data_IF_402908267177
#
_entry.id   IF_402908267177
#
_cell.length_a   1.000
_cell.length_b   1.000
_cell.length_c   1.000
_cell.angle_alpha   90.00
_cell.angle_beta   90.00
_cell.angle_gamma   90.00
#
_symmetry.space_group_name_H-M   'P 1'
#
loop_
_entity.id
_entity.type
_entity.pdbx_description
1 polymer ?
#
# COMPACT_ATOMS: atom_id res chain seq x y z
N UNK A 1 7.10 9.36 7.55
CA UNK A 1 7.99 8.93 6.42
C UNK A 1 8.53 7.50 7.65
N UNK A 2 8.74 6.47 6.30
CA UNK A 2 9.73 5.33 6.90
C UNK A 2 10.90 5.60 6.83
N UNK A 3 11.04 5.50 8.54
CA UNK A 3 12.66 5.39 8.80
C UNK A 3 13.80 4.90 8.02
N UNK A 4 13.15 3.67 7.38
CA UNK A 4 13.85 2.22 6.61
C UNK A 4 13.68 1.83 4.82
N UNK A 5 13.12 2.78 4.50
CA UNK A 5 13.14 3.58 3.20
C UNK A 5 13.72 4.49 2.56
N UNK A 6 14.60 3.53 1.79
CA UNK A 6 15.78 4.43 0.58
C UNK A 6 14.72 4.40 -0.85
N UNK A 7 15.16 5.57 -1.38
CA UNK A 7 14.98 5.79 -2.63
C UNK A 7 16.36 5.38 -3.78
N UNK A 8 16.12 4.51 -4.51
CA UNK A 8 17.15 3.87 -5.13
C UNK A 8 17.29 4.51 -6.85
N UNK A 9 18.03 5.34 -7.30
CA UNK A 9 17.26 6.15 -8.35
C UNK A 9 18.92 5.99 -9.66
N UNK A 10 18.50 5.52 -10.79
CA UNK A 10 18.97 5.55 -11.35
C UNK A 10 20.02 6.63 -11.92
N UNK A 11 21.30 6.84 -11.95
CA UNK A 11 21.98 8.31 -12.10
C UNK A 11 21.77 8.40 -13.77
N UNK A 12 21.78 7.66 -14.93
CA UNK A 12 21.05 8.34 -15.82
C UNK A 12 19.96 8.11 -16.67
N UNK A 13 19.32 7.61 -15.42
CA UNK A 13 17.38 7.68 -15.86
C UNK A 13 16.48 7.91 -14.45
N UNK A 14 16.50 9.88 -14.09
CA UNK A 14 15.87 9.89 -13.01
C UNK A 14 14.16 9.43 -12.86
N UNK A 15 13.95 9.10 -13.86
CA UNK A 15 12.46 8.34 -13.75
C UNK A 15 12.39 7.26 -13.76
N UNK A 16 13.37 6.54 -13.58
CA UNK A 16 13.77 4.60 -12.84
C UNK A 16 14.00 4.51 -11.93
N UNK A 17 13.35 4.60 -10.87
CA UNK A 17 13.74 4.74 -9.75
C UNK A 17 13.10 3.93 -8.89
N UNK A 18 13.39 2.85 -7.75
CA UNK A 18 12.96 2.33 -6.83
C UNK A 18 12.87 2.34 -5.25
N UNK A 19 12.21 2.02 -4.27
CA UNK A 19 12.04 1.94 -3.09
C UNK A 19 12.78 0.84 -2.23
N UNK A 20 13.59 1.05 -1.52
CA UNK A 20 13.77 -0.12 -0.97
C UNK A 20 13.52 -0.04 0.86
N UNK A 21 13.27 -0.95 0.98
CA UNK A 21 12.86 -1.23 2.93
C UNK A 21 14.38 -2.05 3.42
N UNK A 22 14.58 -1.59 4.03
CA UNK A 22 15.92 -2.01 5.28
C UNK A 22 15.48 -2.41 6.54
N UNK A 23 16.16 -3.53 6.98
CA UNK A 23 16.57 -3.93 8.23
C UNK A 23 17.30 -2.60 9.24
N UNK A 24 16.57 -2.43 10.10
CA UNK A 24 17.64 -1.60 11.23
C UNK A 24 17.63 -1.96 12.69
N UNK A 25 19.08 -2.23 13.14
CA UNK A 25 19.44 -2.59 14.56
C UNK A 25 18.38 -2.30 15.67
N UNK A 26 17.63 -1.27 15.46
CA UNK A 26 17.51 -0.36 16.71
C UNK A 26 16.00 -0.73 16.65
N UNK A 27 15.23 -0.58 18.11
CA UNK A 27 13.67 -1.02 18.48
C UNK A 27 13.15 0.67 17.93
N UNK A 28 11.77 0.57 17.10
CA UNK A 28 11.49 2.14 17.18
C UNK A 28 10.14 1.43 17.67
N UNK A 29 9.70 2.35 18.49
CA UNK A 29 8.55 2.12 19.85
C UNK A 29 8.68 0.64 20.69
N UNK A 30 7.78 -0.70 20.19
CA UNK A 30 8.01 -1.24 20.89
C UNK A 30 8.49 -3.19 20.38
N UNK A 31 8.65 -2.65 18.59
CA UNK A 31 9.25 -3.53 17.33
C UNK A 31 10.63 -3.04 17.07
N UNK A 32 11.37 -4.40 16.96
CA UNK A 32 12.22 -4.65 16.66
C UNK A 32 11.60 -4.76 14.77
N UNK A 33 12.39 -3.33 14.10
CA UNK A 33 12.32 -3.23 12.78
C UNK A 33 13.30 -4.40 11.39
N UNK A 34 13.00 -5.64 12.01
CA UNK A 34 14.46 -6.68 10.86
C UNK A 34 13.03 -6.65 9.92
N UNK A 35 14.11 -7.49 8.95
CA UNK A 35 13.40 -8.17 8.11
C UNK A 35 14.30 -9.59 7.77
N UNK A 36 13.27 -10.68 8.61
CA UNK A 36 13.40 -11.59 7.86
C UNK A 36 13.38 -12.48 6.92
N UNK A 37 12.79 -13.96 6.32
CA UNK A 37 12.79 -14.46 5.82
C UNK A 37 11.47 -14.52 5.13
N UNK A 38 10.99 -14.77 6.49
CA UNK A 38 9.46 -14.77 6.51
C UNK A 38 8.25 -13.85 6.30
N UNK A 39 9.24 -12.73 6.38
CA UNK A 39 8.46 -11.33 6.35
C UNK A 39 8.96 -11.34 4.38
N UNK A 40 9.68 -11.44 4.14
CA UNK A 40 9.73 -11.55 2.12
C UNK A 40 8.94 -12.67 2.01
N UNK A 41 8.84 -13.62 1.92
CA UNK A 41 8.44 -14.62 1.71
C UNK A 41 6.47 -14.32 1.73
N UNK A 42 6.03 -13.95 3.18
CA UNK A 42 4.93 -13.09 3.04
C UNK A 42 4.62 -11.81 2.15
N UNK A 43 5.68 -11.28 2.02
CA UNK A 43 5.11 -9.69 1.53
C UNK A 43 5.18 -10.44 -0.15
N UNK A 44 6.04 -11.27 -0.67
CA UNK A 44 5.87 -11.72 -2.14
C UNK A 44 4.51 -12.65 -2.18
N UNK A 45 4.23 -13.12 -1.56
CA UNK A 45 2.63 -14.07 -1.09
C UNK A 45 1.44 -12.59 -1.07
N UNK A 46 1.58 -11.97 -0.72
CA UNK A 46 0.71 -11.14 -0.79
C UNK A 46 0.25 -10.10 -1.59
N UNK A 47 1.72 -10.32 -2.66
CA UNK A 47 2.03 -9.45 -3.94
C UNK A 47 1.32 -10.37 -4.60
N UNK A 48 1.58 -11.47 -4.95
CA UNK A 48 0.62 -12.34 -6.00
C UNK A 48 -0.62 -12.42 -5.34
N UNK A 49 -1.42 -12.38 -4.45
CA UNK A 49 -2.75 -12.27 -4.48
C UNK A 49 -2.97 -11.24 -4.64
N UNK A 50 -2.41 -9.99 -4.15
CA UNK A 50 -3.00 -8.21 -5.10
C UNK A 50 -3.29 -8.33 -6.25
N UNK A 51 -1.76 -9.04 -6.81
CA UNK A 51 -1.70 -9.29 -8.54
C UNK A 51 -3.07 -9.78 -9.13
N UNK A 52 -3.76 -10.55 -8.56
CA UNK A 52 -4.93 -11.69 -8.66
C UNK A 52 -5.81 -11.05 -8.64
N UNK A 53 -5.92 -10.10 -7.74
CA UNK A 53 -7.61 -9.35 -7.68
C UNK A 53 -7.01 -8.26 -8.51
N UNK A 54 -6.26 -7.73 -8.17
CA UNK A 54 -6.09 -6.03 -9.12
C UNK A 54 -6.58 -6.70 -11.00
N UNK A 55 -6.10 -7.52 -11.37
CA UNK A 55 -6.55 -7.97 -12.49
C UNK A 55 -7.87 -8.63 -13.06
N UNK A 56 -8.47 -9.08 -11.29
CA UNK A 56 -9.90 -9.57 -11.63
C UNK A 56 -11.09 -8.26 -11.28
N UNK A 57 -10.15 -7.10 -10.97
CA UNK A 57 -11.14 -5.68 -10.84
C UNK A 57 -10.84 -4.80 -11.98
N UNK A 58 -9.95 -5.22 -12.52
CA UNK A 58 -8.99 -4.26 -13.30
C UNK A 58 -8.38 -2.81 -12.63
N UNK A 59 -8.28 -2.82 -11.45
CA UNK A 59 -7.48 -1.56 -11.22
C UNK A 59 -8.22 -0.53 -10.31
N UNK A 60 -10.00 -1.28 -10.32
CA UNK A 60 -10.58 -0.17 -9.98
C UNK A 60 -11.67 -0.85 -9.24
N UNK A 61 -11.97 0.33 -8.29
CA UNK A 61 -13.35 0.23 -7.07
C UNK A 61 -14.52 0.77 -7.86
N UNK A 62 -15.29 -0.40 -7.94
CA UNK A 62 -16.89 -0.09 -8.65
C UNK A 62 -17.37 0.91 -8.42
N UNK A 63 -17.67 0.95 -7.09
CA UNK A 63 -18.28 1.86 -6.41
C UNK A 63 -18.59 3.40 -6.56
N UNK A 64 -16.76 3.52 -6.23
CA UNK A 64 -16.45 4.51 -6.51
C UNK A 64 -15.89 5.27 -7.64
N UNK A 65 -15.33 4.64 -8.57
CA UNK A 65 -14.76 4.88 -9.65
C UNK A 65 -13.71 5.16 -9.52
N UNK A 66 -12.81 4.78 -8.46
CA UNK A 66 -11.39 5.36 -8.17
C UNK A 66 -10.75 3.94 -8.27
N UNK A 67 -9.09 4.42 -9.18
CA UNK A 67 -8.13 3.40 -9.32
C UNK A 67 -7.85 2.63 -7.63
N UNK A 68 -7.38 1.63 -7.71
CA UNK A 68 -6.35 1.10 -6.56
C UNK A 68 -5.49 0.28 -7.14
N UNK A 69 -4.15 0.13 -6.37
CA UNK A 69 -2.93 -0.75 -6.78
C UNK A 69 -1.70 -0.71 -5.61
N UNK A 70 -1.09 -1.03 -5.57
CA UNK A 70 0.23 -1.84 -4.70
C UNK A 70 1.11 -1.42 -5.21
N UNK A 71 2.00 -0.96 -4.20
CA UNK A 71 3.94 -0.91 -4.23
C UNK A 71 4.43 -1.63 -4.48
N UNK A 72 4.67 -3.10 -5.37
CA UNK A 72 4.83 -4.34 -5.75
C UNK A 72 5.94 -4.78 -5.13
N UNK A 73 6.21 -5.47 -4.03
CA UNK A 73 6.96 -6.16 -3.01
C UNK A 73 7.44 -7.90 -3.52
N UNK A 74 7.82 -7.55 -5.13
CA UNK A 74 7.88 -9.11 -5.25
C UNK A 74 9.53 -9.71 -5.26
N UNK A 75 10.17 -8.92 -4.80
CA UNK A 75 11.93 -9.13 -4.42
C UNK A 75 12.32 -8.73 -3.23
N UNK A 76 12.95 -10.03 -2.73
CA UNK A 76 13.75 -9.29 -1.37
C UNK A 76 15.13 -10.30 -1.06
N UNK A 77 15.92 -9.43 0.02
CA UNK A 77 17.24 -10.00 0.07
C UNK A 77 17.37 -10.21 1.02
N UNK A 78 18.52 -10.96 1.77
CA UNK A 78 19.07 -12.23 2.84
C UNK A 78 20.19 -12.25 2.88
N UNK A 79 20.97 -11.11 3.32
CA UNK A 79 22.64 -12.01 4.00
C UNK A 79 22.65 -13.05 4.77
N UNK A 80 23.37 -13.63 3.62
CA UNK A 80 24.07 -15.05 4.51
C UNK A 80 24.42 -15.31 5.80
N UNK A 81 25.29 -14.09 6.42
CA UNK A 81 25.66 -13.65 7.20
C UNK A 81 24.62 -13.02 9.35
N UNK A 82 23.76 -12.96 8.31
CA UNK A 82 22.52 -12.00 8.89
C UNK A 82 21.54 -12.17 8.63
N UNK A 83 20.73 -13.12 8.73
CA UNK A 83 19.69 -13.68 7.99
C UNK A 83 18.47 -12.69 8.53
N UNK A 84 18.36 -12.14 9.96
CA UNK A 84 17.68 -10.76 10.39
C UNK A 84 17.38 -9.05 9.59
N UNK A 85 18.72 -9.43 8.54
CA UNK A 85 19.08 -8.23 8.26
C UNK A 85 18.67 -7.82 6.91
N UNK A 86 17.57 -8.48 6.21
CA UNK A 86 16.85 -8.53 4.91
C UNK A 86 16.46 -6.81 4.37
N UNK A 87 16.83 -6.89 2.86
CA UNK A 87 15.90 -6.00 2.10
C UNK A 87 14.57 -6.16 1.30
N UNK A 88 13.98 -5.51 1.50
CA UNK A 88 12.82 -5.63 0.43
C UNK A 88 12.98 -4.81 -0.47
N UNK A 89 12.78 -5.03 -2.23
CA UNK A 89 12.85 -3.78 -3.07
C UNK A 89 11.03 -3.68 -3.43
N UNK A 90 10.46 -2.19 -3.04
CA UNK A 90 9.27 -1.53 -3.91
C UNK A 90 9.46 -1.20 -5.67
N UNK A 91 8.60 -1.44 -6.48
CA UNK A 91 8.60 -0.73 -6.99
C UNK A 91 7.59 0.12 -7.64
N UNK A 92 7.42 0.79 -8.24
CA UNK A 92 5.89 1.96 -8.46
C UNK A 92 5.34 1.41 -9.48
N UNK A 93 3.69 1.27 -8.93
CA UNK A 93 2.96 0.96 -9.47
C UNK A 93 2.65 1.39 -10.87
N UNK A 94 2.57 0.48 -11.93
CA UNK A 94 2.48 1.32 -13.35
C UNK A 94 1.49 2.65 -13.43
N UNK A 95 0.51 2.33 -13.24
CA UNK A 95 -0.33 3.41 -13.20
C UNK A 95 0.18 4.71 -12.44
N UNK A 96 1.13 5.06 -11.68
CA UNK A 96 1.43 6.10 -11.49
C UNK A 96 3.05 6.40 -11.90
N UNK A 97 3.98 5.49 -12.70
CA UNK A 97 5.05 5.63 -12.97
C UNK A 97 4.84 6.26 -14.27
N UNK A 98 3.74 5.63 -15.28
CA UNK A 98 3.47 6.10 -16.59
C UNK A 98 2.72 7.34 -16.62
N UNK A 99 1.73 8.27 -15.45
CA UNK A 99 1.36 9.41 -15.11
C UNK A 99 1.47 10.04 -14.85
N UNK A 100 2.52 11.07 -15.26
CA UNK A 100 2.72 12.82 -14.59
C UNK A 100 2.07 13.30 -14.07
N UNK A 101 0.62 13.00 -14.30
CA UNK A 101 -0.60 14.19 -13.75
C UNK A 101 -0.92 13.61 -12.57
N UNK A 102 -0.45 12.35 -12.07
CA UNK A 102 -0.61 12.29 -10.54
C UNK A 102 1.00 12.39 -9.63
N UNK A 103 0.48 12.60 -8.65
CA UNK A 103 1.36 12.59 -6.74
C UNK A 103 1.09 11.96 -6.39
N UNK A 104 1.70 11.52 -5.26
CA UNK A 104 1.13 9.80 -4.41
C UNK A 104 1.64 10.77 -2.76
N UNK A 105 0.46 10.96 -2.27
CA UNK A 105 0.91 11.23 -0.61
C UNK A 105 0.63 10.10 0.36
N UNK A 106 1.16 9.67 0.98
CA UNK A 106 0.65 9.34 2.32
C UNK A 106 -0.63 10.13 3.02
N UNK A 107 -1.49 9.30 3.41
CA UNK A 107 -2.75 9.59 3.77
C UNK A 107 -2.62 10.61 5.52
N UNK A 108 -1.44 10.63 6.10
CA UNK A 108 -1.42 11.48 7.49
C UNK A 108 -0.90 12.60 6.57
N UNK A 109 -0.37 12.71 5.13
CA UNK A 109 -0.02 14.49 5.06
C UNK A 109 -1.27 15.10 4.92
N UNK A 110 -2.69 14.63 4.78
CA UNK A 110 -3.72 15.41 4.47
C UNK A 110 -3.99 16.01 5.13
N UNK A 111 -3.75 16.31 7.01
CA UNK A 111 -3.46 17.15 8.11
C UNK A 111 -2.08 17.74 8.39
N UNK A 112 -1.29 17.91 7.67
CA UNK A 112 0.10 18.12 7.79
C UNK A 112 -0.30 19.34 7.27
N UNK A 113 -0.07 20.44 7.84
CA UNK A 113 -0.18 21.70 7.10
C UNK A 113 0.99 22.55 6.64
N UNK A 114 1.15 22.85 5.58
CA UNK A 114 2.05 23.86 4.71
C UNK A 114 1.76 25.26 4.68
N UNK A 115 2.59 26.02 5.50
CA UNK A 115 2.17 27.52 5.18
C UNK A 115 1.04 28.19 5.80
N UNK A 116 0.37 27.17 6.68
CA UNK A 116 -1.27 27.10 7.20
C UNK A 116 -2.17 26.80 6.46
N UNK A 117 -1.75 26.02 5.53
CA UNK A 117 -3.17 25.21 4.88
C UNK A 117 -3.01 23.48 4.86
N UNK A 118 -3.90 22.83 5.20
CA UNK A 118 -4.02 21.70 5.00
C UNK A 118 -4.31 20.92 3.74
N UNK A 119 -3.27 19.78 3.65
CA UNK A 119 -3.77 19.26 1.84
C UNK A 119 -5.59 18.84 1.59
N UNK A 120 -6.04 18.32 2.47
CA UNK A 120 -7.40 18.19 2.85
C UNK A 120 -8.52 19.53 2.51
N UNK A 121 -7.85 20.75 2.75
CA UNK A 121 -8.53 21.68 2.76
C UNK A 121 -8.40 22.42 1.20
N UNK A 122 -7.11 22.05 0.57
CA UNK A 122 -6.86 22.15 -0.66
C UNK A 122 -7.78 21.43 -1.67
N UNK A 123 -7.62 20.24 -1.38
CA UNK A 123 -8.27 19.09 -2.29
C UNK A 123 -9.96 19.60 -1.76
N UNK A 124 -10.54 19.38 -0.77
CA UNK A 124 -12.17 20.30 -0.48
C UNK A 124 -12.15 21.50 -1.48
N UNK A 125 -11.22 22.26 -1.65
CA UNK A 125 -11.40 23.85 -1.98
C UNK A 125 -11.68 23.75 -3.77
N UNK A 126 -11.07 22.40 -4.24
CA UNK A 126 -11.13 22.36 -5.77
C UNK A 126 -11.63 21.13 -6.01
N UNK A 127 -12.95 20.78 -4.82
CA UNK A 127 -13.75 19.85 -5.04
C UNK A 127 -14.72 20.51 -5.71
N UNK A 128 -16.54 19.93 -6.22
CA UNK A 128 -17.85 20.12 -6.34
C UNK A 128 -18.02 20.19 -5.38
N UNK A 129 -18.14 19.74 -3.88
CA UNK A 129 -18.96 19.31 -3.01
C UNK A 129 -18.91 20.95 -1.79
N UNK A 130 -20.46 20.86 -1.67
CA UNK A 130 -21.01 22.20 -0.72
C UNK A 130 -20.69 21.81 0.48
N UNK A 131 -20.58 20.50 0.83
CA UNK A 131 -20.11 20.20 2.47
C UNK A 131 -18.80 19.37 2.18
N UNK A 132 -17.95 19.72 3.44
CA UNK A 132 -16.74 19.51 3.54
C UNK A 132 -16.54 17.44 4.16
N UNK A 133 -17.59 17.15 4.95
CA UNK A 133 -18.34 15.93 5.20
C UNK A 133 -18.33 15.01 4.20
N UNK A 134 -18.99 15.43 3.32
CA UNK A 134 -19.45 14.68 2.53
C UNK A 134 -18.25 14.32 1.60
N UNK A 135 -17.77 15.66 0.85
CA UNK A 135 -16.44 15.61 0.34
C UNK A 135 -15.58 14.27 1.19
N UNK A 136 -14.97 14.44 2.43
CA UNK A 136 -14.33 13.87 3.06
C UNK A 136 -14.87 12.26 3.39
N UNK A 137 -15.97 11.93 3.28
CA UNK A 137 -17.03 10.82 2.88
C UNK A 137 -17.20 10.02 1.25
N UNK A 138 -17.31 10.99 0.88
CA UNK A 138 -16.87 10.43 -1.26
C UNK A 138 -15.87 10.30 -1.29
N UNK A 139 -14.99 10.85 -1.06
CA UNK A 139 -13.44 10.90 -1.99
C UNK A 139 -12.13 10.17 -1.14
N UNK A 140 -12.52 10.19 0.20
CA UNK A 140 -12.02 9.45 1.13
C UNK A 140 -12.19 8.34 1.73
N UNK A 141 -12.75 8.42 2.82
CA UNK A 141 -13.75 6.51 3.52
C UNK A 141 -14.30 5.66 2.83
N UNK A 142 -15.30 6.51 1.77
CA UNK A 142 -15.77 5.59 1.17
C UNK A 142 -14.81 4.42 0.12
N UNK A 143 -14.36 5.11 -0.21
CA UNK A 143 -13.07 4.13 -1.50
C UNK A 143 -12.54 3.22 -0.48
N UNK A 144 -11.82 3.72 0.94
CA UNK A 144 -11.33 2.99 1.51
C UNK A 144 -11.53 1.87 1.71
N UNK A 145 -13.10 1.89 2.56
CA UNK A 145 -13.62 0.97 2.57
C UNK A 145 -14.68 0.33 1.95
N UNK A 146 -14.71 0.35 0.94
CA UNK A 146 -14.74 -0.43 -0.40
C UNK A 146 -13.44 -1.26 -1.03
N UNK A 147 -12.35 -0.83 -0.93
CA UNK A 147 -11.29 -0.96 -1.17
C UNK A 147 -10.86 -2.78 0.24
N UNK A 148 -11.06 -2.23 1.18
CA UNK A 148 -11.13 -2.80 1.96
C UNK A 148 -12.08 -4.36 2.27
N UNK A 149 -13.19 -3.95 1.96
CA UNK A 149 -13.89 -5.17 1.58
C UNK A 149 -13.71 -5.85 0.84
N UNK A 150 -13.20 -5.23 -0.41
CA UNK A 150 -12.90 -6.38 -1.88
C UNK A 150 -11.55 -7.31 -1.44
N UNK A 151 -10.84 -6.39 -0.73
CA UNK A 151 -9.43 -7.17 -0.07
C UNK A 151 -9.62 -8.48 1.24
N UNK A 152 -10.53 -7.90 1.95
CA UNK A 152 -11.08 -8.98 3.14
C UNK A 152 -11.96 -10.13 2.36
N UNK A 153 -13.05 -9.73 2.07
CA UNK A 153 -13.98 -10.56 1.64
C UNK A 153 -13.58 -11.68 -0.46
N UNK A 154 -13.14 -10.83 -1.10
CA UNK A 154 -12.72 -11.51 -2.05
C UNK A 154 -10.86 -12.36 -2.08
N UNK A 155 -10.32 -11.75 -1.43
CA UNK A 155 -8.70 -11.50 -1.60
C UNK A 155 -8.77 -12.91 -0.01
N UNK A 156 -9.21 -12.85 0.66
CA UNK A 156 -9.14 -13.09 2.37
C UNK A 156 -7.56 -12.58 2.52
N UNK A 157 -7.63 -11.40 2.78
CA UNK A 157 -6.48 -10.10 2.95
C UNK A 157 -7.28 -9.44 4.14
N UNK A 158 -6.07 -9.24 5.28
CA UNK A 158 -6.39 -8.27 6.18
C UNK A 158 -5.20 -7.28 6.23
N UNK A 159 -5.55 -5.82 5.95
CA UNK A 159 -4.55 -4.86 5.59
C UNK A 159 -4.32 -4.11 7.29
N UNK A 160 -3.24 -3.49 7.88
CA UNK A 160 -3.45 -2.72 8.70
C UNK A 160 -3.41 -1.47 8.14
N UNK A 161 -4.52 -1.10 7.49
CA UNK A 161 -5.13 0.21 6.87
C UNK A 161 -5.02 1.70 7.90
N UNK A 162 -3.93 1.77 7.93
CA UNK A 162 -3.27 3.26 8.93
C UNK A 162 -2.58 3.98 7.94
N UNK A 163 -2.76 5.13 8.27
CA UNK A 163 -2.26 6.43 7.36
C UNK A 163 -1.14 6.24 7.11
N UNK A 164 -0.01 5.42 7.08
CA UNK A 164 1.49 5.78 6.65
C UNK A 164 1.19 4.30 5.18
N UNK A 165 0.82 3.55 5.93
CA UNK A 165 0.59 2.17 4.54
C UNK A 165 -0.54 2.39 3.57
N UNK A 166 -1.45 3.66 3.69
CA UNK A 166 -2.45 3.97 2.55
C UNK A 166 -2.08 5.24 1.72
N UNK A 167 -1.89 5.67 0.28
CA UNK A 167 -1.30 6.78 -0.28
C UNK A 167 -2.69 7.18 -0.99
N UNK A 168 -2.42 8.42 -1.36
CA UNK A 168 -3.54 8.60 -2.42
C UNK A 168 -2.94 9.40 -3.34
N UNK A 169 -3.61 8.73 -5.05
CA UNK A 169 -2.94 9.79 -5.90
C UNK A 169 -3.79 10.90 -6.39
N UNK A 170 -3.18 11.70 -6.28
CA UNK A 170 -4.09 12.58 -6.81
C UNK A 170 -3.40 13.73 -7.75
N UNK A 171 -4.54 14.11 -8.20
CA UNK A 171 -3.92 14.84 -9.60
C UNK A 171 -3.65 15.78 -9.74
N UNK A 172 -2.57 16.45 -10.26
CA UNK A 172 -1.71 17.82 -10.30
C UNK A 172 -2.35 18.98 -10.57
N UNK A 173 -3.12 18.40 -11.79
CA UNK A 173 -3.66 19.90 -13.00
C UNK A 173 -5.30 20.38 -11.73
N UNK A 174 -6.50 19.00 -11.42
CA UNK A 174 -7.66 19.58 -10.79
C UNK A 174 -7.66 19.08 -8.97
N UNK A 175 -6.25 18.71 -8.64
CA UNK A 175 -6.85 18.64 -7.43
C UNK A 175 -7.77 17.09 -7.08
N UNK A 176 -7.97 16.64 -7.71
CA UNK A 176 -9.00 15.51 -7.08
C UNK A 176 -8.46 14.24 -6.99
N UNK A 177 -8.45 13.60 -6.07
CA UNK A 177 -8.69 12.02 -5.30
C UNK A 177 -8.78 11.25 -6.41
N UNK A 178 -7.82 10.60 -7.53
CA UNK A 178 -8.08 9.47 -8.40
C UNK A 178 -8.01 8.18 -8.03
N UNK A 179 -7.26 8.08 -7.16
CA UNK A 179 -7.45 6.86 -6.19
C UNK A 179 -6.17 6.12 -4.90
N UNK A 180 -6.04 5.01 -4.49
CA UNK A 180 -5.59 4.51 -3.57
C UNK A 180 -4.93 3.53 -3.65
N UNK A 181 -3.80 3.69 -3.10
CA UNK A 181 -2.26 2.72 -3.10
C UNK A 181 -2.27 2.46 -1.53
N UNK A 182 -1.58 0.93 -1.81
CA UNK A 182 -1.37 0.42 -0.76
C UNK A 182 0.10 0.13 -0.60
N UNK A 183 1.18 -0.10 0.40
CA UNK A 183 2.04 -0.55 0.68
C UNK A 183 2.58 -1.23 2.26
N UNK A 184 3.89 -1.85 1.78
CA UNK A 184 4.00 -2.91 3.45
C UNK A 184 3.04 -3.79 3.50
N UNK A 185 3.30 -4.83 2.01
CA UNK A 185 3.00 -6.09 1.98
C UNK A 185 2.77 -7.03 3.11
N UNK A 186 4.39 -6.95 4.04
CA UNK A 186 4.59 -7.98 5.01
C UNK A 186 3.86 -7.29 6.30
N UNK A 187 3.19 -6.69 6.23
CA UNK A 187 2.40 -6.38 7.41
C UNK A 187 0.98 -6.81 7.38
N UNK A 188 0.92 -7.53 5.64
CA UNK A 188 -0.64 -8.01 5.71
C UNK A 188 -1.04 -9.11 6.15
N UNK A 189 -1.94 -9.73 6.80
CA UNK A 189 -2.42 -11.19 6.69
C UNK A 189 -3.27 -12.16 6.11
N UNK A 190 -3.09 -12.49 5.45
CA UNK A 190 -3.23 -13.96 4.84
C UNK A 190 -4.61 -14.71 5.69
N UNK A 191 -5.95 -14.75 5.35
CA UNK A 191 -7.11 -14.90 5.76
C UNK A 191 -7.07 -16.47 4.85
N UNK A 192 -6.79 -17.43 5.91
CA UNK A 192 -6.77 -19.03 5.17
C UNK A 192 -7.93 -19.83 5.14
N UNK A 193 -8.82 -19.50 5.86
CA UNK A 193 -10.27 -19.99 6.36
C UNK A 193 -10.93 -19.55 4.86
N UNK A 194 -11.04 -17.67 5.21
CA UNK A 194 -11.38 -16.85 3.82
C UNK A 194 -11.13 -17.59 2.46
N UNK A 195 -9.78 -17.15 2.21
CA UNK A 195 -9.64 -18.33 0.69
C UNK A 195 -9.62 -19.45 1.02
N UNK A 196 -9.42 -20.17 1.65
CA UNK A 196 -10.65 -22.14 1.67
C UNK A 196 -11.79 -21.66 0.68
N UNK A 197 -12.49 -21.02 1.74
CA UNK A 197 -14.32 -20.63 1.21
C UNK A 197 -14.04 -20.01 -0.45
N UNK A 198 -13.17 -19.45 -0.24
CA UNK A 198 -13.32 -19.20 -1.86
C UNK A 198 -12.43 -19.68 -3.02
N UNK A 199 -12.09 -20.96 -2.67
CA UNK A 199 -11.90 -21.96 -3.16
C UNK A 199 -10.56 -21.68 -4.20
N UNK A 200 -9.97 -21.21 -3.53
CA UNK A 200 -8.47 -20.52 -3.90
C UNK A 200 -7.52 -21.69 -3.26
N UNK A 201 -6.59 -22.04 -4.29
CA UNK A 201 -5.83 -23.14 -4.00
C UNK A 201 -4.50 -22.30 -2.64
N UNK A 202 -3.86 -22.78 -1.48
CA UNK A 202 -3.40 -22.42 -1.12
C UNK A 202 -2.23 -23.47 -0.67
N UNK A 203 -1.19 -23.53 -0.49
CA UNK A 203 0.03 -24.36 -0.13
C UNK A 203 0.59 -23.85 1.28
N UNK A 204 -0.32 -24.26 2.27
CA UNK A 204 -0.25 -24.26 3.99
C UNK A 204 1.08 -24.62 4.36
N UNK A 205 2.11 -25.34 3.18
CA UNK A 205 3.32 -25.53 3.80
C UNK A 205 4.27 -24.13 3.85
N UNK A 206 4.11 -23.22 3.98
CA UNK A 206 4.66 -21.74 3.91
C UNK A 206 4.05 -21.10 5.14
N UNK A 207 4.55 -21.58 6.40
CA UNK A 207 4.08 -21.62 7.35
C UNK A 207 3.91 -20.22 7.89
N UNK A 208 2.58 -19.30 7.95
CA UNK A 208 2.19 -18.96 9.26
C UNK A 208 1.01 -19.35 9.41
N UNK A 209 0.32 -20.13 9.74
CA UNK A 209 -0.89 -20.10 10.34
C UNK A 209 -1.19 -19.37 11.56
N UNK A 210 -2.02 -18.30 11.79
CA UNK A 210 -2.14 -17.72 12.68
C UNK A 210 -3.47 -18.76 13.16
N UNK A 211 -3.51 -19.49 13.80
CA UNK A 211 -4.55 -19.59 14.90
C UNK A 211 -5.01 -18.45 15.75
N UNK A 212 -6.41 -18.28 15.58
CA UNK A 212 -6.84 -17.58 16.43
C UNK A 212 -7.10 -18.37 17.58
N UNK A 213 -6.40 -18.11 19.05
CA UNK A 213 -6.81 -18.74 20.20
C UNK A 213 -7.74 -17.99 20.98
#
# INVERSE_FOLDING_TARGET
>A
SSTRSLMIIDANDFTNFLFAKTSIQQDIGLYHRTISKAKITRAIRVNDILSELKDSTNGYLKETNKIWGFFEENLGLIPKKSPSHGLIYRSLPPEIRNNKDFFIVPWMSLVASIDGERLIDTLYKNSSYDNKLEFAWQELAKPVLELHSILTLKAGLSTEMHQQNMLLAINRNSFQVEGIFLRDMDGMWIDYIVRKLLSKQEDLSIGNTFTFK
#
